data_IF_888181269761
#
_entry.id   IF_888181269761
#
_cell.length_a   1.000
_cell.length_b   1.000
_cell.length_c   1.000
_cell.angle_alpha   90.00
_cell.angle_beta   90.00
_cell.angle_gamma   90.00
#
_symmetry.space_group_name_H-M   'P 1'
#
loop_
_entity.id
_entity.type
_entity.pdbx_description
1 polymer ?
#
# COMPACT_ATOMS: atom_id res chain seq x y z
N UNK A 1 -15.56 -2.72 -1.74
CA UNK A 1 -14.67 -2.03 -0.96
C UNK A 1 -13.27 -2.39 -0.06
N UNK A 2 -12.27 -2.82 -0.26
CA UNK A 2 -12.22 -4.05 0.82
C UNK A 2 -11.45 -2.98 2.31
N UNK A 3 -12.27 -3.92 3.65
CA UNK A 3 -12.12 -3.01 4.27
C UNK A 3 -10.80 -3.04 5.11
N UNK A 4 -9.07 -2.80 4.63
CA UNK A 4 -8.18 -2.91 4.88
C UNK A 4 -7.92 -2.14 6.16
N UNK A 5 -7.36 -2.55 7.74
CA UNK A 5 -7.79 -1.98 8.41
C UNK A 5 -6.03 -1.09 8.90
N UNK A 6 -5.25 -1.98 8.56
CA UNK A 6 -3.92 -2.10 8.78
C UNK A 6 -3.42 -2.22 7.43
N UNK A 7 -1.78 -1.04 6.93
CA UNK A 7 -1.01 -1.00 6.02
C UNK A 7 0.35 -1.10 6.63
N UNK A 8 0.62 -1.94 5.71
CA UNK A 8 2.41 -2.46 6.24
C UNK A 8 3.12 -1.93 4.67
N UNK A 9 3.83 -1.02 4.89
CA UNK A 9 5.38 -1.00 3.85
C UNK A 9 6.28 -1.07 4.65
N UNK A 10 7.08 -2.03 3.11
CA UNK A 10 8.60 -2.60 3.43
C UNK A 10 9.70 -2.01 2.13
N UNK A 11 10.72 -2.02 2.02
CA UNK A 11 11.42 -1.56 1.52
C UNK A 11 11.69 -2.25 0.84
N UNK A 12 11.83 -3.66 0.84
CA UNK A 12 12.03 -5.26 0.23
C UNK A 12 10.90 -5.59 -0.06
N UNK A 13 10.79 -5.82 -1.39
CA UNK A 13 10.07 -6.70 -2.14
C UNK A 13 10.04 -8.26 -1.29
N UNK A 14 8.91 -8.44 -0.27
CA UNK A 14 8.66 -9.34 -0.10
C UNK A 14 8.40 -10.75 -0.89
N UNK A 15 8.59 -12.46 -1.30
CA UNK A 15 8.16 -13.30 -1.67
C UNK A 15 6.71 -13.18 -1.17
N UNK A 16 5.90 -14.05 -1.89
CA UNK A 16 4.77 -14.36 -1.24
C UNK A 16 4.39 -15.28 -0.12
N UNK A 17 5.80 -16.16 0.01
CA UNK A 17 5.80 -16.79 1.39
C UNK A 17 6.51 -16.19 2.32
N UNK A 18 7.06 -14.94 1.83
CA UNK A 18 7.54 -14.41 3.36
C UNK A 18 6.29 -13.56 3.57
N UNK A 19 5.60 -12.98 2.69
CA UNK A 19 4.86 -12.35 2.83
C UNK A 19 3.98 -13.07 3.79
N UNK A 20 2.96 -13.80 3.94
CA UNK A 20 2.79 -15.09 4.27
C UNK A 20 3.22 -15.31 6.11
N UNK A 21 4.40 -15.92 5.83
CA UNK A 21 4.86 -15.51 7.54
C UNK A 21 4.83 -14.77 8.10
N UNK A 22 5.16 -13.06 7.77
CA UNK A 22 5.07 -11.53 8.30
C UNK A 22 3.59 -11.25 8.78
N UNK A 23 2.42 -11.57 8.24
CA UNK A 23 0.96 -12.13 8.07
C UNK A 23 0.81 -12.80 9.72
N UNK A 24 0.99 -14.17 9.45
CA UNK A 24 1.22 -14.90 10.29
C UNK A 24 1.56 -14.18 12.00
N UNK A 25 2.76 -13.88 11.28
CA UNK A 25 3.43 -12.96 12.56
C UNK A 25 2.33 -11.61 13.37
N UNK A 26 1.92 -11.17 12.67
CA UNK A 26 1.32 -10.18 12.85
C UNK A 26 -0.40 -10.67 13.91
N UNK A 27 -0.64 -11.54 13.25
CA UNK A 27 -1.95 -12.03 13.84
C UNK A 27 -1.61 -12.99 15.17
N UNK A 28 -0.25 -13.82 14.83
CA UNK A 28 -0.14 -14.38 16.58
C UNK A 28 -0.06 -13.01 17.31
N UNK A 29 1.14 -12.62 17.16
CA UNK A 29 1.38 -11.07 18.24
C UNK A 29 0.58 -9.92 18.51
N UNK A 30 -0.10 -9.61 17.81
CA UNK A 30 -1.13 -8.60 18.02
C UNK A 30 -2.21 -9.01 17.43
N UNK A 31 -2.73 -9.76 16.86
CA UNK A 31 -4.25 -10.13 16.59
C UNK A 31 -4.96 -9.36 15.55
N UNK A 32 -3.63 -9.51 14.51
CA UNK A 32 -4.20 -8.50 13.20
C UNK A 32 -4.72 -9.67 11.93
N UNK A 33 -5.72 -10.15 12.52
CA UNK A 33 -6.57 -11.09 11.34
C UNK A 33 -5.82 -10.48 9.57
N UNK A 34 -4.86 -11.42 9.37
CA UNK A 34 -4.79 -11.52 7.75
C UNK A 34 -5.52 -10.99 6.36
N UNK A 35 -7.06 -11.37 6.82
CA UNK A 35 -7.87 -10.33 5.84
C UNK A 35 -8.06 -8.85 6.40
N UNK A 36 -7.45 -8.37 7.49
CA UNK A 36 -7.93 -7.20 7.51
C UNK A 36 -6.31 -6.16 7.26
N UNK A 37 -5.50 -6.77 6.82
CA UNK A 37 -4.14 -6.42 6.59
C UNK A 37 -3.33 -6.68 5.19
N UNK A 38 -2.92 -5.71 3.99
CA UNK A 38 -2.06 -5.79 3.51
C UNK A 38 -0.98 -5.24 3.43
N UNK A 39 0.24 -6.26 2.72
CA UNK A 39 1.32 -5.65 2.74
C UNK A 39 1.87 -5.07 1.19
N UNK A 40 2.63 -4.08 1.42
CA UNK A 40 2.75 -3.50 -0.06
C UNK A 40 4.30 -3.55 -0.08
N UNK A 41 4.77 -3.47 -1.64
CA UNK A 41 5.91 -3.03 -1.70
C UNK A 41 6.16 -1.37 -1.52
N UNK A 42 7.38 -0.85 -0.97
CA UNK A 42 7.51 0.92 -0.65
C UNK A 42 7.28 1.45 -2.34
N UNK A 43 8.51 0.77 -3.02
CA UNK A 43 8.43 0.99 -4.50
C UNK A 43 7.47 0.67 -5.51
N UNK A 44 6.57 0.07 -5.05
CA UNK A 44 5.42 -0.37 -6.32
C UNK A 44 4.36 0.03 -5.05
N UNK A 45 4.27 0.64 -4.07
CA UNK A 45 2.67 0.86 -3.65
C UNK A 45 2.20 1.52 -4.14
N UNK A 46 2.61 2.83 -4.48
CA UNK A 46 1.58 3.69 -5.89
C UNK A 46 1.43 3.23 -7.03
N UNK A 47 1.62 1.78 -7.48
CA UNK A 47 0.86 0.96 -8.90
C UNK A 47 -0.13 0.11 -7.64
N UNK A 48 0.30 -0.59 -6.76
CA UNK A 48 -0.34 -1.93 -6.08
C UNK A 48 -1.51 -1.40 -5.11
N UNK A 49 -2.21 -0.45 -4.56
CA UNK A 49 -2.65 0.68 -4.04
C UNK A 49 -3.45 1.36 -4.37
N UNK A 50 -4.99 0.86 -5.06
CA UNK A 50 -5.81 1.28 -5.43
C UNK A 50 -5.75 3.06 -5.33
N UNK A 51 -5.85 3.30 -3.77
CA UNK A 51 -6.06 4.70 -2.85
C UNK A 51 -4.46 5.37 -3.07
N UNK A 52 -3.78 4.50 -3.16
CA UNK A 52 -2.12 5.59 -2.99
C UNK A 52 -2.38 6.01 -4.54
N UNK A 53 -2.60 5.50 -5.64
CA UNK A 53 -2.92 5.23 -7.15
C UNK A 53 -3.68 6.81 -7.67
N UNK A 54 -4.88 6.94 -6.73
CA UNK A 54 -5.78 7.83 -7.08
C UNK A 54 -4.95 8.91 -6.60
N UNK A 55 -5.05 9.00 -5.33
CA UNK A 55 -3.63 10.52 -4.78
C UNK A 55 -2.58 10.56 -5.62
N UNK A 56 -1.53 9.57 -5.97
CA UNK A 56 -0.55 10.43 -7.19
C UNK A 56 -1.09 10.70 -8.95
N UNK A 57 -2.47 10.39 -8.94
CA UNK A 57 -2.99 10.83 -10.04
C UNK A 57 -3.67 12.02 -9.97
N UNK A 58 -4.55 12.55 -8.31
CA UNK A 58 -4.23 13.97 -8.38
C UNK A 58 -3.73 15.03 -7.96
N UNK A 59 -2.61 14.50 -7.70
CA UNK A 59 -1.20 15.16 -7.24
C UNK A 59 -0.66 15.58 -8.79
N UNK A 60 -0.49 14.89 -9.66
CA UNK A 60 -0.03 14.47 -10.93
C UNK A 60 -0.77 15.82 -11.57
N UNK A 61 -2.41 15.92 -11.77
CA UNK A 61 -3.17 16.41 -12.25
C UNK A 61 -3.30 17.82 -12.02
N UNK A 62 -3.15 18.45 -10.46
CA UNK A 62 -2.76 19.38 -9.91
C UNK A 62 -1.32 19.94 -10.42
N UNK A 63 -0.40 19.63 -10.69
CA UNK A 63 1.35 19.84 -11.27
C UNK A 63 1.22 20.22 -12.56
N UNK A 64 0.35 19.08 -13.22
CA UNK A 64 0.20 19.80 -14.57
C UNK A 64 -0.85 20.70 -15.24
N UNK A 65 -1.58 21.21 -14.30
CA UNK A 65 -2.82 22.25 -14.30
C UNK A 65 -1.54 23.64 -14.18
N UNK A 66 -1.41 23.82 -12.80
CA UNK A 66 -0.21 24.94 -12.35
C UNK A 66 1.10 24.79 -13.53
N UNK A 67 1.40 23.92 -14.20
CA UNK A 67 2.45 24.22 -15.16
C UNK A 67 1.78 24.68 -16.59
N UNK A 68 0.75 24.51 -16.56
CA UNK A 68 -0.14 25.44 -18.04
C UNK A 68 -0.88 26.72 -17.95
N UNK A 69 -0.63 27.00 -16.59
CA UNK A 69 -1.22 28.69 -15.88
C UNK A 69 0.24 29.71 -16.23
N UNK A 70 1.52 29.34 -16.70
CA UNK A 70 3.13 29.73 -17.05
C UNK A 70 3.22 29.45 -18.37
#
# INVERSE_FOLDING_TARGET
MLNVKTVIELENKFSKKEQEKVLDFFENEFGIRNENAKIFGASTYATESEFASEIYNKVNQILVDDFKEY
#
